data_IF_366914131388
#
_entry.id   IF_366914131388
#
_cell.length_a   1.000
_cell.length_b   1.000
_cell.length_c   1.000
_cell.angle_alpha   90.00
_cell.angle_beta   90.00
_cell.angle_gamma   90.00
#
_symmetry.space_group_name_H-M   'P 1'
#
loop_
_entity.id
_entity.type
_entity.pdbx_description
1 polymer ?
#
# COMPACT_ATOMS: atom_id res chain seq x y z
N UNK A 1 -16.92 6.97 -6.03
CA UNK A 1 -16.47 6.15 -4.69
C UNK A 1 -15.07 5.94 -4.40
N UNK A 2 -15.01 7.15 -3.93
CA UNK A 2 -13.23 8.03 -3.33
C UNK A 2 -12.70 6.84 -2.64
N UNK A 3 -13.19 5.95 -1.88
CA UNK A 3 -12.75 5.06 -1.22
C UNK A 3 -12.36 3.84 -1.50
N UNK A 4 -12.81 3.69 -2.91
CA UNK A 4 -12.75 2.16 -3.34
C UNK A 4 -11.46 2.48 -3.95
N UNK A 5 -11.16 4.09 -4.87
CA UNK A 5 -9.94 4.40 -5.05
C UNK A 5 -8.47 4.29 -4.37
N UNK A 6 -8.84 4.69 -3.04
CA UNK A 6 -8.03 4.60 -1.90
C UNK A 6 -7.03 3.04 -2.10
N UNK A 7 -8.42 1.96 -2.28
CA UNK A 7 -8.00 0.59 -1.65
C UNK A 7 -7.31 0.03 -2.71
N UNK A 8 -7.87 0.56 -3.82
CA UNK A 8 -7.22 0.14 -5.09
C UNK A 8 -5.99 0.60 -5.06
N UNK A 9 -5.49 1.96 -5.18
CA UNK A 9 -4.29 2.60 -5.06
C UNK A 9 -3.47 2.01 -4.02
N UNK A 10 -3.62 1.83 -3.05
CA UNK A 10 -3.27 0.92 -2.07
C UNK A 10 -2.79 -0.56 -2.19
N UNK A 11 -3.50 -1.25 -3.24
CA UNK A 11 -3.39 -2.53 -3.34
C UNK A 11 -2.38 -2.41 -4.62
N UNK A 12 -2.31 -1.49 -5.28
CA UNK A 12 -1.08 -1.40 -5.76
C UNK A 12 0.10 -1.02 -5.34
N UNK A 13 -0.18 -0.23 -4.28
CA UNK A 13 1.24 0.80 -3.94
C UNK A 13 1.74 -1.12 -3.39
N UNK A 14 1.32 -2.18 -2.88
CA UNK A 14 1.92 -3.66 -2.20
C UNK A 14 2.29 -3.74 -3.54
N UNK A 15 1.69 -3.51 -4.69
CA UNK A 15 2.40 -4.27 -6.08
C UNK A 15 3.71 -3.60 -6.30
N UNK A 16 3.79 -2.31 -6.21
CA UNK A 16 5.16 -1.60 -6.86
C UNK A 16 6.46 -1.94 -5.24
N UNK A 17 6.09 -1.92 -4.33
CA UNK A 17 7.24 -2.11 -3.11
C UNK A 17 7.50 -3.94 -3.43
N UNK A 18 6.05 -4.56 -3.63
CA UNK A 18 7.05 -6.05 -3.75
C UNK A 18 7.13 -6.19 -5.09
N UNK A 19 7.53 -5.40 -6.23
CA UNK A 19 8.10 -5.41 -7.21
C UNK A 19 9.63 -4.67 -7.30
N UNK A 20 9.63 -4.03 -6.38
CA UNK A 20 11.17 -3.05 -5.95
C UNK A 20 12.17 -4.30 -5.18
N UNK A 21 11.62 -5.46 -4.83
CA UNK A 21 12.69 -6.61 -4.58
C UNK A 21 12.81 -7.40 -5.77
N UNK A 22 12.71 -7.17 -7.07
CA UNK A 22 13.18 -7.99 -7.91
C UNK A 22 13.89 -6.89 -9.09
N UNK A 23 13.72 -5.70 -8.83
CA UNK A 23 14.41 -4.73 -9.87
C UNK A 23 15.74 -4.67 -10.15
N UNK A 24 16.57 -5.33 -8.78
CA UNK A 24 17.89 -5.42 -8.88
C UNK A 24 18.62 -3.98 -9.89
N UNK A 25 18.34 -2.95 -8.54
CA UNK A 25 19.07 -1.87 -9.20
C UNK A 25 18.50 -1.17 -10.57
N UNK A 26 17.02 -1.54 -10.96
CA UNK A 26 16.92 -1.62 -12.46
C UNK A 26 17.46 -1.82 -13.54
N UNK A 27 17.93 -2.82 -13.11
CA UNK A 27 18.56 -3.80 -14.16
C UNK A 27 17.78 -4.86 -14.66
N UNK A 28 16.60 -5.26 -13.73
CA UNK A 28 15.40 -5.78 -14.26
C UNK A 28 14.34 -5.51 -15.24
N UNK A 29 14.60 -5.23 -16.57
CA UNK A 29 13.40 -4.57 -17.23
C UNK A 29 11.88 -4.44 -16.93
N UNK A 30 11.39 -6.24 -16.85
CA UNK A 30 10.10 -6.68 -16.33
C UNK A 30 9.83 -6.12 -15.63
N UNK A 31 10.23 -6.11 -14.19
CA UNK A 31 10.51 -5.96 -12.91
C UNK A 31 9.91 -4.67 -12.84
N UNK A 32 11.56 -3.42 -13.78
CA UNK A 32 11.14 -2.41 -13.77
C UNK A 32 9.87 -1.41 -13.97
N UNK A 33 9.87 -1.88 -15.02
CA UNK A 33 8.13 -1.82 -15.95
C UNK A 33 7.30 -1.91 -15.19
N UNK A 34 7.09 -2.71 -14.51
CA UNK A 34 5.79 -3.00 -13.72
C UNK A 34 5.92 -2.74 -12.62
N UNK A 35 7.06 -2.12 -11.57
CA UNK A 35 6.86 -1.18 -10.53
C UNK A 35 6.65 0.38 -11.04
N UNK A 36 7.40 0.54 -11.73
CA UNK A 36 6.99 2.32 -12.63
C UNK A 36 5.45 2.31 -13.11
N UNK A 37 4.79 0.86 -13.42
CA UNK A 37 3.36 1.14 -13.55
C UNK A 37 2.46 1.25 -12.41
N UNK A 38 3.27 0.30 -11.65
CA UNK A 38 1.81 0.16 -10.32
C UNK A 38 2.01 1.47 -9.41
N UNK A 39 3.62 2.30 -9.90
CA UNK A 39 3.54 3.33 -8.71
C UNK A 39 2.31 4.91 -9.35
N UNK A 40 2.47 4.72 -10.88
CA UNK A 40 1.56 5.38 -11.84
C UNK A 40 0.28 5.16 -11.27
N UNK A 41 0.10 4.07 -11.48
CA UNK A 41 -1.73 3.77 -11.37
C UNK A 41 -1.98 3.89 -9.79
N UNK A 42 -1.14 3.67 -8.64
CA UNK A 42 -1.25 3.90 -7.62
C UNK A 42 -1.27 5.18 -7.12
N UNK A 43 -0.99 6.07 -7.58
CA UNK A 43 -0.12 7.58 -7.51
C UNK A 43 -1.51 8.47 -7.88
N UNK A 44 -2.18 7.97 -9.01
CA UNK A 44 -3.49 8.71 -9.87
C UNK A 44 -4.44 8.21 -9.03
N UNK A 45 -4.31 7.28 -8.57
CA UNK A 45 -5.75 6.61 -7.84
C UNK A 45 -5.75 7.27 -6.65
N UNK A 46 -4.73 7.93 -5.95
CA UNK A 46 -4.85 8.53 -4.39
C UNK A 46 -5.10 9.94 -5.29
N UNK A 47 -4.91 10.53 -6.17
CA UNK A 47 -4.88 11.72 -6.70
C UNK A 47 -6.53 11.70 -6.79
N UNK A 48 -6.69 11.00 -7.74
CA UNK A 48 -8.21 11.31 -7.42
C UNK A 48 -9.33 10.84 -6.28
N UNK A 49 -8.89 10.40 -5.68
CA UNK A 49 -9.44 9.93 -4.10
C UNK A 49 -9.15 11.34 -3.30
N UNK A 50 -7.85 11.74 -3.47
CA UNK A 50 -7.93 13.40 -2.46
C UNK A 50 -8.70 14.47 -2.94
N UNK A 51 -9.70 14.49 -4.31
CA UNK A 51 -10.24 15.16 -4.34
C UNK A 51 -11.50 15.44 -3.78
N UNK A 52 -11.93 14.07 -3.07
CA UNK A 52 -13.25 14.17 -2.43
C UNK A 52 -12.72 13.93 -1.02
N UNK A 53 -11.83 13.34 -0.79
CA UNK A 53 -11.17 13.22 0.74
C UNK A 53 -10.29 13.90 1.27
N UNK A 54 -10.01 14.41 2.53
CA UNK A 54 -8.99 15.30 2.53
C UNK A 54 -7.84 14.93 2.87
N UNK A 55 -6.44 15.08 2.14
CA UNK A 55 -5.39 14.93 1.26
C UNK A 55 -4.89 14.03 2.52
N UNK A 56 -4.67 14.36 3.63
CA UNK A 56 -4.12 13.26 4.98
C UNK A 56 -4.65 12.75 5.77
N UNK A 57 -6.08 12.42 5.19
CA UNK A 57 -6.82 11.15 5.88
C UNK A 57 -6.82 10.20 4.26
N UNK A 58 -6.59 10.66 2.83
CA UNK A 58 -6.41 9.69 1.93
C UNK A 58 -4.77 9.16 1.80
N UNK A 59 -3.81 10.22 2.10
CA UNK A 59 -2.62 9.28 2.56
C UNK A 59 -2.34 8.15 3.34
N UNK A 60 -3.06 8.73 4.52
CA UNK A 60 -2.83 7.83 5.54
C UNK A 60 -3.24 6.54 5.03
N UNK A 61 -4.65 6.27 4.61
CA UNK A 61 -5.33 5.02 4.20
C UNK A 61 -4.48 4.32 3.34
N UNK A 62 -4.41 5.01 2.02
CA UNK A 62 -3.68 4.42 0.85
C UNK A 62 -2.13 4.03 1.75
N UNK A 63 -1.40 4.74 1.99
CA UNK A 63 -0.12 4.47 2.71
C UNK A 63 -0.06 3.44 4.00
N UNK A 64 -1.13 3.40 4.67
CA UNK A 64 -1.44 1.65 5.90
C UNK A 64 -1.95 0.72 4.80
N UNK A 65 -2.99 0.97 3.95
CA UNK A 65 -3.26 0.11 3.10
C UNK A 65 -2.18 -0.72 2.61
N UNK A 66 -0.76 -0.20 1.83
CA UNK A 66 0.24 -0.36 1.21
C UNK A 66 1.22 -0.36 2.27
N UNK A 67 1.70 -0.48 3.44
CA UNK A 67 2.21 -0.72 4.66
C UNK A 67 2.04 -2.24 5.05
N UNK A 68 0.48 -2.52 5.31
CA UNK A 68 0.10 -3.49 5.94
C UNK A 68 0.20 -4.86 5.02
N UNK A 69 -0.07 -4.45 3.91
CA UNK A 69 -0.20 -5.36 2.67
C UNK A 69 1.16 -5.95 1.91
N UNK A 70 2.28 -4.94 2.12
CA UNK A 70 3.76 -5.27 2.02
C UNK A 70 3.95 -5.99 3.30
N UNK A 71 4.22 -5.67 4.51
CA UNK A 71 4.52 -6.84 5.57
C UNK A 71 3.81 -8.34 5.32
N UNK A 72 2.58 -7.82 5.38
CA UNK A 72 1.64 -9.65 4.96
C UNK A 72 2.48 -10.51 3.93
N UNK A 73 3.16 -9.71 2.59
CA UNK A 73 3.95 -9.68 1.29
C UNK A 73 5.11 -10.70 2.06
N UNK A 74 5.68 -9.91 2.80
CA UNK A 74 6.75 -9.86 3.32
C UNK A 74 7.20 -11.19 4.17
N UNK A 75 6.38 -11.71 5.02
CA UNK A 75 5.98 -12.72 5.89
C UNK A 75 5.77 -14.08 5.04
N UNK A 76 4.33 -13.75 4.13
CA UNK A 76 3.84 -14.77 3.57
C UNK A 76 5.31 -15.74 2.36
N UNK A 77 6.34 -14.54 1.44
CA UNK A 77 6.52 -14.59 0.48
C UNK A 77 8.40 -14.82 0.73
N UNK A 78 8.19 -13.92 1.42
CA UNK A 78 9.99 -13.09 1.54
C UNK A 78 10.80 -13.95 2.71
N UNK A 79 9.91 -14.71 3.78
CA UNK A 79 9.68 -15.34 5.10
C UNK A 79 10.38 -14.07 6.63
N UNK A 80 9.84 -13.16 5.98
CA UNK A 80 10.41 -12.14 7.49
C UNK A 80 9.49 -12.38 8.86
N UNK A 81 9.99 -11.90 9.43
CA UNK A 81 9.40 -12.23 10.95
C UNK A 81 8.23 -12.14 11.15
N UNK A 82 7.63 -12.86 11.78
CA UNK A 82 5.78 -12.83 12.37
C UNK A 82 5.62 -13.07 12.96
N UNK A 83 6.19 -12.12 14.22
CA UNK A 83 6.24 -12.45 15.91
C UNK A 83 4.90 -11.90 16.07
N UNK A 84 4.73 -12.16 17.29
CA UNK A 84 3.14 -11.71 18.58
C UNK A 84 2.93 -10.11 17.71
N UNK A 85 4.26 -9.60 18.73
CA UNK A 85 4.14 -7.87 18.31
C UNK A 85 4.40 -7.36 17.04
N UNK A 86 4.72 -8.03 16.33
CA UNK A 86 4.50 -7.66 14.61
C UNK A 86 3.12 -7.37 14.11
N UNK A 87 2.12 -8.93 14.87
CA UNK A 87 1.00 -8.96 13.85
C UNK A 87 0.06 -7.93 15.00
N UNK A 88 0.05 -7.72 16.47
CA UNK A 88 -0.75 -7.02 16.79
C UNK A 88 -0.58 -5.57 16.52
N UNK A 89 0.87 -5.09 15.70
CA UNK A 89 0.98 -3.63 15.33
C UNK A 89 0.19 -3.40 13.79
N UNK A 90 0.35 -4.42 13.16
CA UNK A 90 -0.27 -4.68 11.42
C UNK A 90 -1.63 -4.43 12.23
N UNK A 91 -2.60 -5.47 13.22
CA UNK A 91 -4.21 -5.36 13.35
C UNK A 91 -4.15 -3.71 13.78
N UNK A 92 -3.13 -3.20 14.69
CA UNK A 92 -3.15 -2.08 14.98
C UNK A 92 -3.56 -0.26 13.89
N UNK A 93 -3.14 -0.81 13.04
CA UNK A 93 -2.80 -0.23 11.30
C UNK A 93 -3.96 0.02 10.81
N UNK A 94 -4.63 -1.46 10.65
CA UNK A 94 -5.61 -1.62 10.35
C UNK A 94 -7.04 -1.39 11.56
N UNK A 95 -6.82 -1.09 12.23
CA UNK A 95 -8.18 -0.77 13.13
C UNK A 95 -8.38 0.73 13.43
N UNK A 96 -6.74 1.41 13.24
CA UNK A 96 -6.57 2.91 12.69
C UNK A 96 -7.23 3.52 11.59
N UNK A 97 -7.12 2.55 9.96
CA UNK A 97 -7.62 3.20 8.91
C UNK A 97 -8.97 2.71 9.23
N UNK A 98 -9.67 1.31 9.86
CA UNK A 98 -11.11 1.31 9.84
C UNK A 98 -11.67 2.41 10.26
N UNK A 99 -11.01 2.63 11.49
CA UNK A 99 -11.14 4.66 12.16
C UNK A 99 -11.54 5.66 11.77
N UNK A 100 -10.13 5.66 10.89
CA UNK A 100 -10.62 7.33 9.87
C UNK A 100 -11.38 7.17 9.23
N UNK A 101 -11.44 5.47 8.31
CA UNK A 101 -12.82 5.44 7.62
C UNK A 101 -14.59 6.23 8.34
N UNK A 102 -14.68 6.03 9.43
CA UNK A 102 -15.46 5.94 10.31
C UNK A 102 -15.57 7.71 10.40
N UNK A 103 -14.59 8.37 10.80
CA UNK A 103 -14.33 9.85 10.99
C UNK A 103 -14.96 10.78 9.85
N UNK A 104 -14.14 10.16 8.88
CA UNK A 104 -14.11 11.30 7.67
C UNK A 104 -15.58 11.65 6.79
#
# INVERSE_FOLDING_TARGET
>A
MPWVWLIVGGLFEIGFTTSLRFVDGFRNLPWTLAFLVSVAISMGLLEVASRSIPMGTAYAVWGGIGAVGTVIVGILWFHEPSGMMRVLLILAIVAAIAALRLTA
#
